data_IF_402400238636
#
_entry.id   IF_402400238636
#
_cell.length_a   1.000
_cell.length_b   1.000
_cell.length_c   1.000
_cell.angle_alpha   90.00
_cell.angle_beta   90.00
_cell.angle_gamma   90.00
#
_symmetry.space_group_name_H-M   'P 1'
#
loop_
_entity.id
_entity.type
_entity.pdbx_description
1 polymer ?
#
# COMPACT_ATOMS: atom_id res chain seq x y z
N UNK A 1 -6.58 -11.65 -5.95
CA UNK A 1 -7.01 -10.90 -4.78
C UNK A 1 -5.82 -10.50 -3.92
N UNK A 2 -4.76 -10.03 -4.57
CA UNK A 2 -3.55 -9.61 -3.86
C UNK A 2 -3.27 -8.13 -4.08
N UNK A 3 -4.34 -7.37 -4.29
CA UNK A 3 -4.21 -5.92 -4.52
C UNK A 3 -5.35 -5.17 -3.84
N UNK A 4 -5.16 -3.86 -3.67
CA UNK A 4 -6.18 -3.03 -3.04
C UNK A 4 -6.35 -1.72 -3.81
N UNK A 5 -7.56 -1.52 -4.35
CA UNK A 5 -7.86 -0.31 -5.12
C UNK A 5 -8.21 0.85 -4.18
N UNK A 6 -7.19 1.58 -3.75
CA UNK A 6 -7.39 2.72 -2.86
C UNK A 6 -7.82 3.96 -3.64
N UNK A 7 -7.87 3.83 -4.96
CA UNK A 7 -8.26 4.93 -5.82
C UNK A 7 -9.56 5.57 -5.33
N UNK A 8 -10.63 4.78 -5.31
CA UNK A 8 -11.95 5.25 -4.86
C UNK A 8 -11.99 5.51 -3.35
N UNK A 9 -10.90 5.17 -2.67
CA UNK A 9 -10.81 5.38 -1.23
C UNK A 9 -10.27 6.76 -0.91
N UNK A 10 -10.32 7.66 -1.88
CA UNK A 10 -9.83 9.02 -1.70
C UNK A 10 -8.53 9.03 -0.92
N UNK A 11 -8.18 10.19 -0.36
CA UNK A 11 -6.96 10.33 0.41
C UNK A 11 -7.26 10.53 1.90
N UNK A 12 -6.36 10.05 2.75
CA UNK A 12 -6.55 10.18 4.18
C UNK A 12 -6.96 8.88 4.84
N UNK A 13 -7.92 8.19 4.23
CA UNK A 13 -8.40 6.92 4.76
C UNK A 13 -7.79 5.74 4.02
N UNK A 14 -7.37 5.98 2.78
CA UNK A 14 -6.77 4.95 1.95
C UNK A 14 -5.55 4.35 2.64
N UNK A 15 -4.87 5.17 3.43
CA UNK A 15 -3.68 4.72 4.15
C UNK A 15 -4.06 3.94 5.41
N UNK A 16 -5.32 4.06 5.82
CA UNK A 16 -5.81 3.36 7.00
C UNK A 16 -6.45 2.03 6.62
N UNK A 17 -6.94 1.94 5.40
CA UNK A 17 -7.58 0.73 4.91
C UNK A 17 -6.54 -0.29 4.46
N UNK A 18 -5.40 0.21 3.99
CA UNK A 18 -4.32 -0.66 3.54
C UNK A 18 -3.94 -1.67 4.61
N UNK A 19 -4.17 -1.31 5.87
CA UNK A 19 -3.86 -2.18 6.99
C UNK A 19 -4.91 -3.27 7.15
N UNK A 20 -6.15 -2.95 6.78
CA UNK A 20 -7.26 -3.90 6.89
C UNK A 20 -7.06 -5.06 5.92
N UNK A 21 -6.41 -4.80 4.81
CA UNK A 21 -6.15 -5.82 3.80
C UNK A 21 -4.86 -6.57 4.09
N UNK A 22 -3.90 -5.86 4.69
CA UNK A 22 -2.62 -6.45 5.02
C UNK A 22 -2.79 -7.70 5.87
N UNK A 23 -3.87 -7.73 6.66
CA UNK A 23 -4.15 -8.87 7.52
C UNK A 23 -4.48 -10.11 6.69
N UNK A 24 -5.16 -9.91 5.57
CA UNK A 24 -5.53 -11.02 4.69
C UNK A 24 -4.32 -11.50 3.89
N UNK A 25 -3.50 -10.56 3.45
CA UNK A 25 -2.31 -10.89 2.67
C UNK A 25 -1.36 -11.76 3.49
N UNK A 26 -0.69 -12.69 2.82
CA UNK A 26 0.25 -13.59 3.48
C UNK A 26 1.41 -12.81 4.10
N UNK A 27 2.11 -13.44 5.05
CA UNK A 27 3.25 -12.83 5.73
C UNK A 27 4.46 -12.65 4.81
N UNK A 28 4.34 -13.17 3.59
CA UNK A 28 5.43 -13.06 2.62
C UNK A 28 4.87 -12.95 1.20
N UNK A 29 3.75 -12.25 1.06
CA UNK A 29 3.12 -12.06 -0.23
C UNK A 29 3.20 -10.61 -0.68
N UNK A 30 2.91 -10.37 -1.94
CA UNK A 30 2.94 -9.01 -2.50
C UNK A 30 1.56 -8.37 -2.49
N UNK A 31 1.51 -7.07 -2.25
CA UNK A 31 0.25 -6.34 -2.22
C UNK A 31 0.31 -5.11 -3.11
N UNK A 32 -0.51 -5.10 -4.15
CA UNK A 32 -0.56 -3.97 -5.07
C UNK A 32 -1.60 -2.96 -4.66
N UNK A 33 -1.14 -1.83 -4.12
CA UNK A 33 -2.05 -0.77 -3.68
C UNK A 33 -2.07 0.38 -4.67
N UNK A 34 -3.23 0.66 -5.24
CA UNK A 34 -3.38 1.74 -6.20
C UNK A 34 -3.71 3.06 -5.51
N UNK A 35 -2.95 4.09 -5.85
CA UNK A 35 -3.16 5.41 -5.25
C UNK A 35 -3.29 6.48 -6.33
N UNK A 36 -4.37 7.25 -6.27
CA UNK A 36 -4.61 8.31 -7.24
C UNK A 36 -4.08 9.65 -6.72
N UNK A 37 -4.00 9.78 -5.41
CA UNK A 37 -3.51 11.01 -4.79
C UNK A 37 -1.99 11.13 -4.93
N UNK A 38 -1.52 12.36 -5.10
CA UNK A 38 -0.09 12.59 -5.24
C UNK A 38 0.69 12.21 -4.01
N UNK A 39 -0.03 11.98 -2.90
CA UNK A 39 0.61 11.61 -1.64
C UNK A 39 1.27 10.24 -1.75
N UNK A 40 2.54 10.23 -2.15
CA UNK A 40 3.28 8.98 -2.29
C UNK A 40 3.93 8.57 -0.98
N UNK A 41 4.15 9.56 -0.11
CA UNK A 41 4.76 9.29 1.19
C UNK A 41 3.80 8.54 2.11
N UNK A 42 2.52 8.60 1.78
CA UNK A 42 1.50 7.92 2.57
C UNK A 42 1.43 6.44 2.21
N UNK A 43 1.81 6.12 0.98
CA UNK A 43 1.80 4.74 0.52
C UNK A 43 2.49 3.81 1.50
N UNK A 44 3.77 4.11 1.80
CA UNK A 44 4.57 3.32 2.74
C UNK A 44 4.09 3.46 4.17
N UNK A 45 3.41 4.56 4.46
CA UNK A 45 2.90 4.82 5.80
C UNK A 45 1.83 3.78 6.19
N UNK A 46 1.04 3.36 5.20
CA UNK A 46 -0.02 2.39 5.44
C UNK A 46 0.57 1.03 5.81
N UNK A 47 1.49 0.54 4.98
CA UNK A 47 2.13 -0.75 5.23
C UNK A 47 2.89 -0.74 6.55
N UNK A 48 3.25 0.46 7.01
CA UNK A 48 3.97 0.60 8.27
C UNK A 48 3.05 0.39 9.47
N UNK A 49 1.77 0.72 9.29
CA UNK A 49 0.79 0.57 10.35
C UNK A 49 0.81 -0.85 10.90
N UNK A 50 1.23 -1.80 10.08
CA UNK A 50 1.29 -3.20 10.49
C UNK A 50 2.46 -3.44 11.44
N UNK A 51 3.67 -3.18 10.96
CA UNK A 51 4.86 -3.37 11.78
C UNK A 51 6.03 -2.54 11.23
N UNK A 52 6.69 -1.81 12.12
CA UNK A 52 7.82 -0.97 11.73
C UNK A 52 8.83 -1.76 10.91
N UNK A 53 8.93 -3.06 11.20
CA UNK A 53 9.86 -3.93 10.48
C UNK A 53 9.11 -5.03 9.73
N UNK A 54 9.27 -5.06 8.41
CA UNK A 54 8.61 -6.06 7.61
C UNK A 54 8.10 -5.51 6.29
N UNK A 55 7.35 -4.41 6.36
CA UNK A 55 6.81 -3.79 5.16
C UNK A 55 7.90 -3.08 4.37
N UNK A 56 8.11 -3.52 3.13
CA UNK A 56 9.13 -2.92 2.27
C UNK A 56 8.62 -2.78 0.84
N UNK A 57 8.58 -1.54 0.37
CA UNK A 57 8.11 -1.26 -0.99
C UNK A 57 9.20 -1.56 -2.02
N UNK A 58 9.10 -2.71 -2.68
CA UNK A 58 10.07 -3.10 -3.68
C UNK A 58 10.25 -2.02 -4.73
N UNK A 59 9.20 -1.77 -5.52
CA UNK A 59 9.23 -0.75 -6.55
C UNK A 59 8.11 -0.95 -7.56
N UNK A 60 7.37 0.12 -7.84
CA UNK A 60 6.27 0.05 -8.78
C UNK A 60 5.53 1.39 -8.84
N UNK A 61 5.44 2.05 -7.69
CA UNK A 61 4.76 3.34 -7.62
C UNK A 61 5.49 4.41 -8.44
N UNK A 62 4.73 5.13 -9.25
CA UNK A 62 5.30 6.18 -10.09
C UNK A 62 4.61 7.51 -9.85
N UNK A 63 4.46 7.87 -8.58
CA UNK A 63 3.83 9.13 -8.21
C UNK A 63 4.29 10.27 -9.12
N UNK A 64 3.39 10.73 -9.99
CA UNK A 64 3.70 11.81 -10.91
C UNK A 64 2.58 12.00 -11.93
N UNK A 65 1.92 10.90 -12.29
CA UNK A 65 0.83 10.95 -13.25
C UNK A 65 -0.44 10.34 -12.67
N UNK A 66 -1.31 9.84 -13.54
CA UNK A 66 -2.56 9.22 -13.11
C UNK A 66 -2.31 8.20 -12.00
N UNK A 67 -3.39 7.72 -11.39
CA UNK A 67 -3.29 6.75 -10.32
C UNK A 67 -2.36 5.61 -10.71
N UNK A 68 -1.37 5.35 -9.85
CA UNK A 68 -0.41 4.28 -10.10
C UNK A 68 -0.58 3.14 -9.10
N UNK A 69 0.30 2.15 -9.18
CA UNK A 69 0.25 1.00 -8.28
C UNK A 69 1.59 0.76 -7.61
N UNK A 70 1.55 0.24 -6.38
CA UNK A 70 2.77 -0.03 -5.63
C UNK A 70 2.73 -1.43 -5.02
N UNK A 71 3.82 -2.16 -5.17
CA UNK A 71 3.92 -3.52 -4.62
C UNK A 71 4.51 -3.50 -3.22
N UNK A 72 3.85 -4.20 -2.29
CA UNK A 72 4.30 -4.27 -0.91
C UNK A 72 4.54 -5.71 -0.48
N UNK A 73 5.74 -5.99 0.01
CA UNK A 73 6.09 -7.34 0.45
C UNK A 73 6.00 -7.44 1.97
N UNK A 74 5.22 -8.42 2.44
CA UNK A 74 5.04 -8.63 3.88
C UNK A 74 6.17 -9.48 4.44
N UNK A 75 6.39 -9.37 5.75
CA UNK A 75 7.44 -10.13 6.41
C UNK A 75 7.30 -10.04 7.93
N UNK A 76 6.91 -8.87 8.42
CA UNK A 76 6.74 -8.65 9.84
C UNK A 76 6.04 -7.32 10.13
#
# INVERSE_FOLDING_TARGET
>A
MKRFDLRPLKAGIFERLEELIEKEMQPNEVAIFMFEVGDFSNIPKSAEFIQSKGHELLNSLRFNQADWTIVVRKKA
#
